data_IF_192573919565
#
_entry.id   IF_192573919565
#
_cell.length_a   1.000
_cell.length_b   1.000
_cell.length_c   1.000
_cell.angle_alpha   90.00
_cell.angle_beta   90.00
_cell.angle_gamma   90.00
#
_symmetry.space_group_name_H-M   'P 1'
#
loop_
_entity.id
_entity.type
_entity.pdbx_description
1 polymer ?
#
# COMPACT_ATOMS: atom_id res chain seq x y z
N UNK A 1 -24.68 26.40 -24.92
CA UNK A 1 -24.59 25.44 -25.51
C UNK A 1 -23.26 26.14 -26.99
N UNK A 2 -22.27 25.76 -26.68
CA UNK A 2 -21.40 26.53 -27.69
C UNK A 2 -21.16 26.25 -28.85
N UNK A 3 -21.31 27.55 -29.76
CA UNK A 3 -21.18 27.18 -31.59
C UNK A 3 -20.43 25.89 -31.90
N UNK A 4 -19.44 25.44 -31.12
CA UNK A 4 -18.42 24.44 -31.58
C UNK A 4 -19.41 22.95 -31.44
N UNK A 5 -20.04 23.25 -30.72
CA UNK A 5 -21.11 21.70 -30.63
C UNK A 5 -22.13 21.54 -32.26
N UNK A 6 -22.64 22.22 -32.44
CA UNK A 6 -23.50 22.14 -33.84
C UNK A 6 -22.49 22.18 -35.19
N UNK A 7 -21.62 22.28 -34.86
CA UNK A 7 -20.42 22.23 -36.08
C UNK A 7 -19.84 20.49 -36.20
N UNK A 8 -19.51 20.33 -34.64
CA UNK A 8 -19.52 18.92 -34.28
C UNK A 8 -20.43 18.04 -34.88
N UNK A 9 -21.84 17.82 -34.76
CA UNK A 9 -23.10 17.04 -34.85
C UNK A 9 -23.43 17.18 -36.55
N UNK A 10 -23.12 18.91 -37.25
CA UNK A 10 -23.46 18.55 -38.33
C UNK A 10 -22.45 18.19 -39.35
N UNK A 11 -21.01 18.14 -38.99
CA UNK A 11 -19.98 17.67 -39.47
C UNK A 11 -19.73 15.66 -39.36
N UNK A 12 -20.46 14.82 -38.21
CA UNK A 12 -20.47 13.66 -38.16
C UNK A 12 -21.44 12.66 -38.86
N UNK A 13 -22.51 13.54 -39.77
CA UNK A 13 -23.22 13.44 -40.52
C UNK A 13 -23.16 12.68 -41.78
N UNK A 14 -22.14 13.88 -42.30
CA UNK A 14 -21.21 13.66 -43.73
C UNK A 14 -19.75 12.55 -43.92
N UNK A 15 -19.57 12.05 -42.49
CA UNK A 15 -18.01 11.80 -42.47
C UNK A 15 -18.17 9.72 -42.09
N UNK A 16 -19.48 9.55 -42.18
CA UNK A 16 -19.75 8.08 -42.07
C UNK A 16 -19.08 7.06 -42.91
N UNK A 17 -18.64 7.39 -44.00
CA UNK A 17 -18.09 6.85 -44.75
C UNK A 17 -16.55 5.91 -44.95
N UNK A 18 -15.59 7.18 -43.77
CA UNK A 18 -13.82 6.62 -44.15
C UNK A 18 -13.21 6.77 -42.96
N UNK A 19 -12.70 5.79 -42.39
CA UNK A 19 -12.45 5.46 -40.82
C UNK A 19 -11.15 6.16 -41.03
N UNK A 20 -10.33 6.24 -41.97
CA UNK A 20 -9.12 7.35 -41.84
C UNK A 20 -9.31 8.60 -41.93
N UNK A 21 -10.43 9.10 -42.16
CA UNK A 21 -10.82 10.50 -42.04
C UNK A 21 -11.26 11.26 -40.72
N UNK A 22 -12.06 9.98 -40.16
CA UNK A 22 -12.41 10.20 -38.37
C UNK A 22 -11.09 10.63 -37.40
N UNK A 23 -10.14 9.23 -38.15
CA UNK A 23 -8.80 9.34 -37.29
C UNK A 23 -8.00 10.75 -37.12
N UNK A 24 -7.60 11.31 -38.75
CA UNK A 24 -7.32 12.41 -39.19
C UNK A 24 -8.16 13.79 -38.25
N UNK A 25 -9.03 13.43 -38.12
CA UNK A 25 -9.70 14.89 -37.44
C UNK A 25 -9.60 14.92 -35.93
N UNK A 26 -9.73 13.68 -35.25
CA UNK A 26 -9.59 13.60 -33.73
C UNK A 26 -7.93 14.00 -33.62
N UNK A 27 -7.18 13.60 -34.34
CA UNK A 27 -5.68 14.11 -34.38
C UNK A 27 -5.72 15.60 -34.46
N UNK A 28 -6.18 16.10 -35.36
CA UNK A 28 -6.31 17.36 -35.45
C UNK A 28 -6.91 18.48 -34.65
N UNK A 29 -8.05 17.96 -33.67
CA UNK A 29 -8.56 18.43 -32.44
C UNK A 29 -7.64 18.48 -31.47
N UNK A 30 -6.88 17.29 -31.39
CA UNK A 30 -6.00 17.13 -30.21
C UNK A 30 -4.97 17.84 -29.92
N UNK A 31 -4.03 18.41 -31.66
CA UNK A 31 -3.33 18.77 -31.41
C UNK A 31 -3.57 20.59 -31.41
N UNK A 32 -4.58 20.23 -32.06
CA UNK A 32 -5.53 22.11 -31.23
C UNK A 32 -5.05 22.27 -30.19
N UNK A 33 -5.95 21.56 -29.37
CA UNK A 33 -5.99 21.53 -27.70
C UNK A 33 -4.95 21.85 -27.08
N UNK A 34 -3.56 20.68 -27.80
CA UNK A 34 -2.49 20.66 -27.10
C UNK A 34 -1.91 22.18 -27.04
N UNK A 35 -1.74 22.73 -28.39
CA UNK A 35 -0.84 24.31 -28.45
C UNK A 35 -1.75 25.21 -27.61
N UNK A 36 -3.12 25.13 -28.01
CA UNK A 36 -3.93 25.91 -26.91
C UNK A 36 -3.65 25.88 -25.70
N UNK A 37 -3.38 24.40 -24.98
CA UNK A 37 -3.05 24.77 -23.24
C UNK A 37 -1.42 25.05 -23.33
N UNK A 38 -0.41 25.15 -24.48
CA UNK A 38 0.86 25.46 -24.14
C UNK A 38 1.21 27.34 -24.17
N UNK A 39 0.34 27.79 -24.58
CA UNK A 39 -0.24 29.01 -24.71
C UNK A 39 -0.30 29.56 -23.14
N UNK A 40 -1.66 28.70 -22.54
CA UNK A 40 -1.74 29.65 -21.28
C UNK A 40 -0.62 29.18 -20.26
N UNK A 41 0.57 28.40 -20.27
CA UNK A 41 1.37 28.10 -19.70
C UNK A 41 1.91 29.48 -18.40
N UNK A 42 2.09 30.68 -19.52
CA UNK A 42 2.88 31.73 -19.40
C UNK A 42 1.72 32.58 -18.63
N UNK A 43 0.60 32.49 -18.96
CA UNK A 43 -0.97 33.82 -18.75
C UNK A 43 -1.60 33.23 -17.40
N UNK A 44 -2.17 32.18 -17.71
CA UNK A 44 -2.67 31.67 -16.49
C UNK A 44 -2.67 29.81 -16.26
N UNK A 45 -1.48 29.46 -15.52
CA UNK A 45 -1.27 27.69 -14.79
C UNK A 45 -1.91 27.65 -14.47
N UNK A 46 -3.18 28.08 -14.07
CA UNK A 46 -4.50 27.06 -12.88
C UNK A 46 -4.90 26.31 -14.14
N UNK A 47 -5.76 27.61 -15.20
CA UNK A 47 -6.62 27.02 -16.25
C UNK A 47 -5.91 26.28 -17.42
N UNK A 48 -4.33 26.07 -17.70
CA UNK A 48 -3.58 24.81 -18.19
C UNK A 48 -3.71 23.64 -17.26
N UNK A 49 -3.44 23.71 -15.91
CA UNK A 49 -3.11 22.33 -15.39
C UNK A 49 -4.80 21.67 -15.04
N UNK A 50 -6.10 22.74 -14.98
CA UNK A 50 -7.94 22.14 -14.90
C UNK A 50 -7.63 21.74 -16.49
N UNK A 51 -7.18 22.17 -17.45
CA UNK A 51 -7.24 21.86 -18.87
C UNK A 51 -6.52 20.56 -19.44
N UNK A 52 -5.31 19.94 -18.40
CA UNK A 52 -4.71 18.95 -18.16
C UNK A 52 -5.51 17.89 -17.75
N UNK A 53 -6.03 18.35 -17.11
CA UNK A 53 -6.83 17.33 -15.82
C UNK A 53 -7.93 16.51 -16.50
N UNK A 54 -8.77 17.79 -17.34
CA UNK A 54 -9.64 17.36 -18.29
C UNK A 54 -9.58 16.04 -19.46
N UNK A 55 -8.13 17.02 -20.16
CA UNK A 55 -7.95 15.37 -21.35
C UNK A 55 -7.24 14.54 -20.95
N UNK A 56 -6.52 14.53 -19.91
CA UNK A 56 -6.15 12.99 -19.30
C UNK A 56 -6.73 12.36 -18.47
N UNK A 57 -7.96 12.78 -17.99
CA UNK A 57 -8.77 12.41 -16.64
C UNK A 57 -8.38 12.24 -15.36
N UNK A 58 -9.23 11.78 -14.57
CA UNK A 58 -8.64 11.50 -13.49
C UNK A 58 -6.86 10.25 -13.32
N UNK A 59 -6.12 10.68 -13.35
CA UNK A 59 -4.70 10.08 -13.36
C UNK A 59 -5.21 8.43 -11.80
N UNK A 60 -5.64 7.53 -12.32
CA UNK A 60 -5.73 6.81 -11.88
C UNK A 60 -4.07 6.11 -11.11
N UNK A 61 -3.34 6.14 -10.02
CA UNK A 61 -2.34 5.89 -9.58
C UNK A 61 -2.86 4.58 -9.60
N UNK A 62 -2.54 3.58 -10.60
CA UNK A 62 -2.10 2.38 -10.44
C UNK A 62 -1.26 2.21 -9.83
N UNK A 63 -0.59 2.59 -8.26
CA UNK A 63 -0.43 1.86 -7.29
C UNK A 63 0.63 0.32 -7.93
N UNK A 64 0.88 0.58 -8.72
CA UNK A 64 1.82 -0.91 -9.44
C UNK A 64 3.06 -0.38 -8.68
N UNK A 65 2.75 -1.37 -7.22
CA UNK A 65 4.03 -1.39 -6.15
C UNK A 65 5.46 -1.95 -6.41
N UNK A 66 6.09 -0.57 -6.91
CA UNK A 66 7.53 -0.39 -7.30
C UNK A 66 7.70 -0.68 -5.98
N UNK A 67 8.62 -1.64 -5.82
CA UNK A 67 9.87 -1.92 -4.72
C UNK A 67 11.12 -1.79 -5.49
N UNK A 68 12.01 -1.14 -4.23
CA UNK A 68 13.93 -0.80 -4.68
C UNK A 68 13.96 -2.31 -4.32
N UNK A 69 15.26 -2.77 -5.25
CA UNK A 69 16.00 -3.80 -4.97
C UNK A 69 17.11 -3.20 -4.65
N UNK A 70 18.11 -4.33 -3.98
CA UNK A 70 19.51 -4.05 -3.20
C UNK A 70 20.51 -3.17 -3.74
N UNK A 71 20.45 -3.68 -5.55
CA UNK A 71 21.68 -2.92 -5.94
C UNK A 71 20.80 -1.31 -6.73
N UNK A 72 19.73 -1.05 -5.73
CA UNK A 72 19.27 0.30 -5.80
C UNK A 72 18.25 0.66 -7.28
N UNK A 73 17.92 -0.44 -8.06
CA UNK A 73 17.11 -0.49 -9.48
C UNK A 73 15.68 -0.45 -8.94
N UNK A 74 14.38 -0.27 -9.68
CA UNK A 74 13.04 -0.19 -9.29
C UNK A 74 12.46 -1.57 -9.81
N UNK A 75 12.42 -2.38 -9.26
CA UNK A 75 11.23 -3.52 -9.41
C UNK A 75 10.05 -3.07 -9.49
N UNK A 76 9.17 -3.79 -10.74
CA UNK A 76 7.88 -3.51 -11.15
C UNK A 76 7.52 -5.06 -11.07
N UNK A 77 6.21 -5.38 -10.96
CA UNK A 77 5.45 -6.49 -11.35
C UNK A 77 5.39 -7.39 -9.81
N UNK A 78 4.55 -8.17 -9.62
CA UNK A 78 3.98 -8.72 -8.75
C UNK A 78 4.72 -9.80 -8.18
N UNK A 79 5.24 -11.13 -8.81
CA UNK A 79 6.32 -12.35 -8.76
C UNK A 79 7.88 -11.61 -8.23
N UNK A 80 8.61 -10.71 -9.02
CA UNK A 80 9.44 -10.12 -8.55
C UNK A 80 9.40 -9.25 -6.92
N UNK A 81 8.56 -8.78 -7.00
CA UNK A 81 8.21 -7.64 -5.87
C UNK A 81 8.06 -8.92 -4.95
N UNK A 82 7.60 -9.98 -4.79
CA UNK A 82 7.61 -11.30 -3.77
C UNK A 82 8.69 -11.42 -3.59
N UNK A 83 9.44 -11.66 -4.00
CA UNK A 83 11.53 -12.55 -4.24
C UNK A 83 11.69 -11.27 -3.71
N UNK A 84 11.65 -10.14 -3.91
CA UNK A 84 12.27 -8.99 -3.40
C UNK A 84 11.76 -9.11 -1.60
N UNK A 85 10.40 -9.17 -1.19
CA UNK A 85 10.35 -9.01 0.05
C UNK A 85 10.50 -10.48 0.86
N UNK A 86 10.92 -11.66 0.13
CA UNK A 86 11.45 -12.76 0.58
C UNK A 86 12.78 -12.47 0.99
N UNK A 87 13.62 -12.25 -0.03
CA UNK A 87 14.79 -11.90 0.37
C UNK A 87 15.08 -11.05 1.11
N UNK A 88 14.57 -9.88 1.04
CA UNK A 88 14.44 -9.01 2.67
C UNK A 88 14.40 -9.51 3.82
N UNK A 89 13.18 -10.51 3.88
CA UNK A 89 12.89 -10.91 5.39
C UNK A 89 14.10 -11.99 5.77
N UNK A 90 14.62 -12.67 4.49
CA UNK A 90 15.56 -13.62 4.68
C UNK A 90 16.86 -12.78 5.33
N UNK A 91 17.06 -11.97 4.67
CA UNK A 91 18.63 -10.73 5.28
C UNK A 91 18.34 -10.63 6.93
N UNK A 92 17.10 -9.96 6.78
CA UNK A 92 16.68 -8.80 8.17
C UNK A 92 16.81 -9.82 9.59
N UNK A 93 16.29 -11.44 9.20
CA UNK A 93 16.14 -12.00 10.20
C UNK A 93 16.99 -13.26 10.20
N UNK A 94 18.26 -13.31 9.52
CA UNK A 94 19.24 -13.81 9.06
C UNK A 94 20.05 -14.36 10.35
N UNK A 95 20.64 -15.22 11.26
CA UNK A 95 20.55 -15.54 12.71
C UNK A 95 22.24 -15.70 12.33
N UNK A 96 23.36 -15.23 12.29
CA UNK A 96 24.46 -15.19 12.68
C UNK A 96 25.32 -15.36 13.41
N UNK A 97 24.43 -15.54 15.18
CA UNK A 97 24.62 -15.87 15.98
C UNK A 97 25.52 -17.15 16.00
N UNK A 98 26.74 -17.47 16.32
CA UNK A 98 27.94 -18.79 16.31
C UNK A 98 26.68 -19.60 17.10
N UNK A 99 26.62 -20.90 16.93
CA UNK A 99 25.67 -22.10 17.11
C UNK A 99 25.66 -21.97 18.30
N UNK A 100 25.55 -21.07 19.28
CA UNK A 100 25.74 -21.36 20.98
C UNK A 100 25.40 -22.67 21.22
N UNK A 101 26.49 -23.65 21.58
CA UNK A 101 26.01 -24.66 22.03
C UNK A 101 24.70 -24.47 23.26
N UNK A 102 23.73 -24.93 22.97
CA UNK A 102 22.54 -24.59 23.88
C UNK A 102 23.51 -25.11 24.39
N UNK A 103 23.61 -24.60 26.19
CA UNK A 103 24.06 -25.18 27.27
C UNK A 103 23.00 -26.25 27.50
N UNK A 104 23.22 -27.15 27.32
CA UNK A 104 22.05 -28.29 28.08
C UNK A 104 22.18 -27.75 29.39
N UNK A 105 21.96 -26.63 29.76
CA UNK A 105 20.92 -25.89 30.90
C UNK A 105 19.96 -26.68 30.99
N UNK A 106 20.08 -27.47 31.69
CA UNK A 106 19.37 -28.85 32.92
C UNK A 106 17.82 -27.64 32.93
N UNK A 107 16.95 -27.24 32.31
CA UNK A 107 15.87 -26.74 32.39
C UNK A 107 15.25 -27.01 33.69
N UNK A 108 15.27 -27.60 34.53
CA UNK A 108 15.40 -27.73 35.88
C UNK A 108 15.81 -26.55 36.39
N UNK A 109 15.14 -25.54 37.08
CA UNK A 109 15.68 -24.61 38.06
C UNK A 109 15.46 -25.53 39.03
N UNK A 110 15.78 -24.49 40.38
CA UNK A 110 15.42 -25.30 41.81
C UNK A 110 13.79 -25.33 41.71
N UNK A 111 13.48 -26.43 42.47
CA UNK A 111 12.44 -27.31 42.95
C UNK A 111 11.70 -25.92 43.44
N UNK A 112 10.22 -25.47 42.92
CA UNK A 112 9.11 -24.65 43.77
C UNK A 112 9.15 -25.14 45.32
N UNK A 113 9.37 -24.21 45.61
CA UNK A 113 9.15 -24.26 47.43
C UNK A 113 7.81 -23.78 47.97
N UNK A 114 7.35 -24.12 48.71
CA UNK A 114 6.04 -24.23 49.52
C UNK A 114 5.48 -22.71 49.72
N UNK A 115 7.05 -22.27 50.44
CA UNK A 115 7.34 -20.84 50.81
C UNK A 115 6.99 -19.78 49.64
N UNK A 116 7.54 -20.08 48.20
CA UNK A 116 7.39 -19.34 47.54
C UNK A 116 5.64 -19.37 47.46
N UNK A 117 5.32 -20.40 46.33
CA UNK A 117 3.74 -20.53 46.38
C UNK A 117 2.98 -19.80 47.34
N UNK A 118 2.90 -19.65 48.99
CA UNK A 118 2.34 -18.99 50.08
C UNK A 118 2.54 -17.65 49.79
N UNK A 119 3.80 -17.13 49.34
CA UNK A 119 4.25 -15.30 48.80
C UNK A 119 3.45 -15.22 47.70
N UNK A 120 3.56 -15.74 47.01
CA UNK A 120 2.47 -15.82 45.40
C UNK A 120 1.21 -15.64 45.57
N UNK A 121 0.52 -16.64 46.28
CA UNK A 121 -0.95 -16.48 46.65
C UNK A 121 -1.29 -15.22 47.86
N UNK A 122 -0.66 -14.84 48.44
CA UNK A 122 -0.77 -13.74 49.84
C UNK A 122 -0.30 -11.81 49.00
N UNK A 123 0.42 -12.40 47.63
CA UNK A 123 0.43 -10.86 46.89
C UNK A 123 -0.43 -11.01 45.95
N UNK A 124 -0.94 -11.49 45.50
CA UNK A 124 -2.62 -11.82 44.39
C UNK A 124 -3.68 -10.84 45.45
N UNK A 125 -3.86 -10.20 44.36
CA UNK A 125 -5.23 -9.02 44.69
C UNK A 125 -6.67 -10.07 44.57
N UNK A 126 -6.93 -9.62 45.69
CA UNK A 126 -8.75 -9.56 45.66
C UNK A 126 -9.37 -8.76 44.73
N UNK A 127 -11.09 -9.39 44.53
CA UNK A 127 -11.98 -8.80 43.78
C UNK A 127 -11.39 -8.77 41.94
N UNK A 128 -10.70 -9.86 41.40
CA UNK A 128 -10.36 -9.82 40.12
C UNK A 128 -11.45 -10.78 39.47
N UNK A 129 -11.56 -10.47 38.09
CA UNK A 129 -12.47 -11.34 37.22
C UNK A 129 -11.84 -12.92 37.55
N UNK A 130 -12.54 -13.82 37.47
CA UNK A 130 -11.58 -15.44 37.30
C UNK A 130 -11.55 -15.49 35.89
N UNK A 131 -11.01 -16.66 35.78
CA UNK A 131 -10.66 -17.28 34.66
C UNK A 131 -11.55 -17.91 34.32
N UNK A 132 -11.45 -18.91 33.32
CA UNK A 132 -12.75 -19.67 32.49
C UNK A 132 -12.33 -21.14 33.59
N UNK A 133 -11.78 -21.33 34.53
CA UNK A 133 -11.61 -22.69 35.39
C UNK A 133 -12.23 -21.86 36.60
N UNK A 134 -12.90 -20.73 36.43
CA UNK A 134 -14.04 -19.79 37.34
C UNK A 134 -14.03 -20.34 39.04
N UNK A 135 -12.65 -19.97 39.75
CA UNK A 135 -11.78 -20.15 40.61
C UNK A 135 -11.39 -18.49 40.85
N UNK A 136 -11.70 -18.45 42.01
CA UNK A 136 -11.41 -16.88 42.87
C UNK A 136 -10.09 -16.83 44.16
N UNK A 137 -9.46 -15.68 43.43
CA UNK A 137 -7.99 -16.22 44.98
C UNK A 137 -8.65 -16.11 45.83
N UNK A 138 -9.70 -15.80 46.62
CA UNK A 138 -10.69 -15.83 47.48
C UNK A 138 -10.61 -17.32 48.06
N UNK A 139 -10.94 -18.34 47.23
CA UNK A 139 -11.26 -19.47 47.42
C UNK A 139 -9.97 -20.43 47.50
N UNK A 140 -8.24 -19.55 47.11
CA UNK A 140 -7.54 -20.34 47.42
C UNK A 140 -6.63 -19.86 48.45
N UNK A 141 -6.92 -18.47 49.27
CA UNK A 141 -6.49 -18.18 50.53
C UNK A 141 -6.51 -19.03 51.61
N UNK A 142 -5.26 -19.65 51.89
CA UNK A 142 -5.17 -20.53 53.34
C UNK A 142 -5.32 -19.96 54.32
#
# INVERSE_FOLDING_TARGET
MHPSDELLLTFSSSLRSNEAGVYMFVDCIYDMKCKEIEQQRKHAPQTMYRNIEEITGKRTFLSTGCIKAMNGDIIIGKEKTLERWAEYIRELFKDDRRDHNIMKNNFAGPPIMKEEVETAIKKMKHGKATGPDNISVELIEL
#
